data_IF_983944485188
#
_entry.id   IF_983944485188
#
_cell.length_a   1.000
_cell.length_b   1.000
_cell.length_c   1.000
_cell.angle_alpha   90.00
_cell.angle_beta   90.00
_cell.angle_gamma   90.00
#
_symmetry.space_group_name_H-M   'P 1'
#
loop_
_entity.id
_entity.type
_entity.pdbx_description
1 polymer ?
#
# COMPACT_ATOMS: atom_id res chain seq x y z
N UNK A 1 26.69 -13.38 10.41
CA UNK A 1 25.41 -12.35 10.18
C UNK A 1 24.31 -12.96 10.54
N UNK A 2 23.80 -12.23 11.59
CA UNK A 2 22.57 -12.81 12.69
C UNK A 2 21.05 -12.38 11.14
N UNK A 3 20.87 -13.12 10.59
CA UNK A 3 19.59 -13.03 9.88
C UNK A 3 18.53 -13.04 10.99
N UNK A 4 18.10 -11.72 11.14
CA UNK A 4 16.91 -11.36 12.16
C UNK A 4 15.79 -12.24 12.23
N UNK A 5 15.56 -12.30 10.84
CA UNK A 5 13.81 -13.17 10.05
C UNK A 5 14.44 -13.85 8.80
N UNK A 6 14.40 -15.29 8.83
CA UNK A 6 14.06 -16.06 7.55
C UNK A 6 13.71 -14.80 6.18
N UNK A 7 13.83 -15.06 5.05
CA UNK A 7 13.33 -15.00 3.90
C UNK A 7 11.24 -15.13 4.09
N UNK A 8 10.75 -14.08 3.80
CA UNK A 8 9.48 -14.10 4.04
C UNK A 8 8.82 -14.99 3.38
N UNK A 9 9.40 -14.75 1.89
CA UNK A 9 8.12 -15.48 0.53
C UNK A 9 9.13 -16.70 0.17
N UNK A 10 9.47 -17.32 1.11
CA UNK A 10 9.72 -18.88 1.13
C UNK A 10 10.94 -19.56 1.54
N UNK A 11 11.31 -18.64 2.60
CA UNK A 11 12.54 -19.03 3.60
C UNK A 11 13.57 -19.72 3.34
N UNK A 12 14.01 -21.18 3.82
CA UNK A 12 15.27 -21.57 3.54
C UNK A 12 14.74 -22.53 1.78
N UNK A 13 13.56 -22.43 1.73
CA UNK A 13 13.41 -23.62 0.70
C UNK A 13 13.54 -23.41 -0.97
N UNK A 14 12.93 -21.31 -1.20
CA UNK A 14 12.44 -20.93 -2.01
C UNK A 14 12.44 -19.90 -2.04
N UNK A 15 13.71 -18.89 -2.73
CA UNK A 15 13.28 -17.58 -2.54
C UNK A 15 12.44 -17.29 -4.17
N UNK A 16 11.22 -17.06 -3.75
CA UNK A 16 10.05 -16.83 -4.62
C UNK A 16 10.16 -15.73 -5.38
N UNK A 17 10.64 -14.23 -5.10
CA UNK A 17 11.05 -13.52 -5.96
C UNK A 17 11.82 -13.39 -6.85
N UNK A 18 12.86 -14.08 -6.84
CA UNK A 18 13.88 -14.08 -7.31
C UNK A 18 14.24 -15.73 -8.37
N UNK A 19 13.31 -16.51 -7.85
CA UNK A 19 13.25 -17.33 -9.27
C UNK A 19 12.00 -16.81 -9.82
N UNK A 20 10.91 -16.28 -9.91
CA UNK A 20 9.79 -16.06 -10.85
C UNK A 20 10.72 -14.50 -11.20
N UNK A 21 11.33 -14.01 -10.67
CA UNK A 21 12.28 -13.54 -11.39
C UNK A 21 13.13 -13.47 -12.69
N UNK A 22 13.68 -14.89 -12.34
CA UNK A 22 14.59 -15.79 -13.25
C UNK A 22 14.01 -16.29 -14.61
N UNK A 23 12.48 -16.69 -14.36
CA UNK A 23 11.91 -17.17 -15.36
C UNK A 23 10.79 -15.59 -16.23
N UNK A 24 11.16 -14.44 -16.20
CA UNK A 24 10.78 -13.41 -16.75
C UNK A 24 9.70 -12.92 -16.19
N UNK A 25 9.08 -13.08 -15.16
CA UNK A 25 7.94 -12.28 -14.28
C UNK A 25 8.40 -10.75 -13.74
N UNK A 26 7.66 -9.86 -13.76
CA UNK A 26 8.33 -8.87 -13.08
C UNK A 26 7.61 -8.44 -11.63
N UNK A 27 8.31 -9.10 -10.93
CA UNK A 27 7.93 -9.38 -9.75
C UNK A 27 8.27 -8.92 -8.14
N UNK A 28 7.67 -8.58 -7.49
CA UNK A 28 8.03 -7.07 -6.54
C UNK A 28 7.25 -7.57 -5.13
N UNK A 29 8.64 -7.37 -3.80
CA UNK A 29 7.92 -7.76 -2.38
C UNK A 29 7.65 -6.37 -1.86
N UNK A 30 6.73 -6.06 -1.27
CA UNK A 30 6.09 -4.79 -0.86
C UNK A 30 6.54 -5.16 0.85
N UNK A 31 7.22 -4.13 1.20
CA UNK A 31 7.41 -4.06 2.76
C UNK A 31 6.47 -2.75 3.13
N UNK A 32 5.20 -3.40 4.17
CA UNK A 32 4.31 -2.40 5.20
C UNK A 32 4.61 -2.71 6.30
N UNK A 33 4.09 -1.93 7.52
CA UNK A 33 3.99 -2.11 8.42
C UNK A 33 3.45 -3.23 8.86
N UNK A 34 4.88 -3.67 10.01
CA UNK A 34 4.36 -5.54 10.77
C UNK A 34 3.10 -5.54 11.18
N UNK A 35 3.06 -4.00 12.40
CA UNK A 35 1.93 -4.22 13.81
C UNK A 35 1.07 -3.30 13.17
N UNK A 36 0.93 -2.11 11.99
CA UNK A 36 0.13 -1.02 11.75
C UNK A 36 -0.89 -1.75 11.52
N UNK A 37 -2.06 -0.85 11.56
CA UNK A 37 -3.97 -1.86 10.95
C UNK A 37 -4.08 -2.17 9.47
N UNK A 38 -4.81 -2.81 8.89
CA UNK A 38 -4.96 -2.74 7.67
C UNK A 38 -5.16 -1.98 6.86
N UNK A 39 -5.81 -0.53 7.09
CA UNK A 39 -5.81 0.87 6.99
C UNK A 39 -4.49 1.35 6.61
N UNK A 40 -3.39 1.74 7.68
CA UNK A 40 -2.68 2.17 7.19
C UNK A 40 -1.83 1.04 6.08
N UNK A 41 -1.64 0.09 6.43
CA UNK A 41 -0.83 -1.12 5.29
C UNK A 41 -1.31 -0.80 3.86
N UNK A 42 -2.59 -0.14 3.71
CA UNK A 42 -3.17 -0.63 2.27
C UNK A 42 -3.03 0.92 1.82
N UNK A 43 -2.61 1.88 2.57
CA UNK A 43 -2.18 3.03 2.09
C UNK A 43 -0.85 3.38 1.91
N UNK A 44 -0.13 2.53 2.77
CA UNK A 44 1.48 2.18 2.65
C UNK A 44 1.64 1.24 1.33
N UNK A 45 1.01 0.29 0.69
CA UNK A 45 1.28 -0.42 -0.23
C UNK A 45 0.43 0.38 -1.48
N UNK A 46 -0.17 1.05 -1.22
CA UNK A 46 -0.43 1.81 -2.84
C UNK A 46 0.56 3.02 -2.82
N UNK A 47 1.24 3.79 -1.85
CA UNK A 47 2.30 4.48 -1.97
C UNK A 47 4.02 3.49 -2.09
N UNK A 48 4.04 2.31 -1.99
CA UNK A 48 4.77 1.41 -2.34
C UNK A 48 5.05 1.00 -3.87
N UNK A 49 3.78 0.97 -4.69
CA UNK A 49 3.72 0.62 -5.61
C UNK A 49 3.67 2.14 -6.76
N UNK A 50 3.01 3.16 -6.30
CA UNK A 50 2.93 4.59 -7.01
C UNK A 50 4.25 5.31 -6.98
N UNK A 51 4.79 5.50 -5.93
CA UNK A 51 5.52 6.00 -5.53
C UNK A 51 4.52 7.27 -4.64
N UNK A 52 6.08 7.78 -3.95
CA UNK A 52 5.59 9.33 -3.14
C UNK A 52 5.86 9.44 -1.55
N UNK A 53 5.23 10.44 -0.77
CA UNK A 53 5.01 10.35 0.65
C UNK A 53 3.68 9.87 0.93
N UNK A 54 3.74 8.85 1.54
CA UNK A 54 2.39 7.97 2.35
C UNK A 54 1.79 9.10 2.98
N UNK A 55 0.64 9.48 2.82
CA UNK A 55 -0.45 10.22 3.66
C UNK A 55 -1.34 9.37 4.36
N UNK A 56 -1.52 8.65 5.31
CA UNK A 56 -2.62 8.48 6.00
C UNK A 56 -4.15 8.80 6.08
N UNK A 57 -4.42 10.08 5.47
CA UNK A 57 -5.42 11.02 5.69
C UNK A 57 -5.62 11.67 6.88
N UNK A 58 -5.98 12.87 6.38
CA UNK A 58 -6.15 13.76 7.89
C UNK A 58 -7.28 13.19 8.88
N UNK A 59 -8.49 12.91 8.23
CA UNK A 59 -9.28 12.44 9.26
C UNK A 59 -9.33 11.61 10.13
N UNK A 60 -8.62 10.02 9.66
CA UNK A 60 -7.96 9.25 10.21
C UNK A 60 -6.87 9.47 11.17
N UNK A 61 -5.84 10.04 10.84
CA UNK A 61 -4.58 11.32 11.79
C UNK A 61 -5.22 11.37 12.38
N UNK A 62 -6.37 12.43 12.73
CA UNK A 62 -6.78 13.05 13.29
C UNK A 62 -7.80 12.15 14.85
N UNK A 63 -8.23 11.26 13.96
CA UNK A 63 -9.27 10.49 15.03
C UNK A 63 -8.52 8.96 15.63
N UNK A 64 -7.84 9.13 15.11
CA UNK A 64 -6.77 7.92 16.00
C UNK A 64 -5.21 8.11 16.24
N UNK A 65 -4.83 9.74 16.58
CA UNK A 65 -3.94 10.22 17.14
C UNK A 65 -2.60 9.88 16.73
N UNK A 66 -2.35 9.96 15.69
CA UNK A 66 -0.99 9.72 15.01
C UNK A 66 -0.74 10.81 13.57
N UNK A 67 0.60 10.25 13.14
CA UNK A 67 0.49 11.05 12.05
C UNK A 67 0.42 11.13 10.83
N UNK A 68 -0.29 11.92 9.90
CA UNK A 68 -1.14 11.73 8.91
C UNK A 68 0.22 11.51 7.73
N UNK A 69 1.28 11.96 7.71
CA UNK A 69 2.45 11.49 6.71
C UNK A 69 3.65 10.84 6.97
N UNK A 70 3.82 9.40 6.58
CA UNK A 70 4.92 8.49 6.86
C UNK A 70 5.73 8.44 5.90
N UNK A 71 6.75 7.76 5.77
CA UNK A 71 7.85 7.32 4.78
C UNK A 71 7.64 7.72 3.28
N UNK A 72 8.52 8.15 2.53
CA UNK A 72 8.60 8.23 1.10
C UNK A 72 8.97 6.79 0.68
N UNK A 73 8.00 6.41 -0.44
CA UNK A 73 8.42 5.61 -1.34
C UNK A 73 8.89 5.68 -3.17
N UNK A 74 10.30 5.15 -3.33
CA UNK A 74 10.53 5.57 -4.44
C UNK A 74 9.20 5.38 -5.78
N UNK A 75 8.70 4.24 -5.62
CA UNK A 75 7.74 3.53 -6.71
C UNK A 75 7.99 2.62 -7.25
N UNK A 76 7.49 1.27 -6.87
CA UNK A 76 7.34 0.28 -7.91
C UNK A 76 6.83 0.17 -9.32
N UNK A 77 6.31 0.96 -9.46
CA UNK A 77 5.37 1.09 -10.73
C UNK A 77 5.13 2.58 -10.27
N UNK A 78 5.75 3.30 -11.23
CA UNK A 78 5.81 4.81 -11.31
C UNK A 78 4.24 5.23 -11.80
N UNK A 79 4.25 4.75 -13.04
CA UNK A 79 3.16 4.83 -14.26
C UNK A 79 1.96 4.27 -13.91
N UNK A 80 1.91 3.44 -12.74
CA UNK A 80 0.94 2.47 -12.47
C UNK A 80 -0.76 3.55 -12.54
N UNK A 81 -1.78 3.42 -13.29
CA UNK A 81 -3.19 3.80 -13.30
C UNK A 81 -3.91 3.07 -14.03
N UNK A 82 -5.33 3.71 -14.30
CA UNK A 82 -5.84 2.72 -15.01
C UNK A 82 -6.23 2.48 -16.23
N UNK A 83 -6.49 0.61 -16.71
CA UNK A 83 -5.68 -0.11 -17.32
C UNK A 83 -4.44 -0.26 -17.58
N UNK A 84 -4.14 0.17 -16.47
CA UNK A 84 -2.51 -0.41 -16.16
C UNK A 84 -2.59 -1.52 -15.25
N UNK A 85 -2.91 -3.06 -14.84
CA UNK A 85 -3.25 -3.98 -13.78
C UNK A 85 -2.08 -4.36 -13.38
N UNK A 86 -2.32 -4.62 -11.93
CA UNK A 86 -1.15 -5.67 -11.54
C UNK A 86 -2.25 -6.75 -10.87
N UNK A 87 -1.15 -7.75 -10.12
CA UNK A 87 -1.60 -9.04 -9.44
C UNK A 87 -1.15 -8.97 -7.85
N UNK A 88 -2.10 -9.01 -7.31
CA UNK A 88 -1.63 -8.57 -5.65
C UNK A 88 -1.66 -9.97 -4.82
N UNK A 89 -0.60 -10.58 -4.58
CA UNK A 89 -0.48 -11.57 -3.78
C UNK A 89 -0.76 -11.72 -2.36
N UNK A 90 -1.49 -11.88 -1.55
CA UNK A 90 -1.69 -11.47 -0.23
C UNK A 90 -1.32 -12.81 0.54
N UNK A 91 -0.39 -12.92 1.67
CA UNK A 91 -0.61 -13.90 2.43
C UNK A 91 -0.44 -13.57 3.98
N UNK A 92 -1.64 -14.47 4.43
CA UNK A 92 -2.32 -13.89 5.70
C UNK A 92 -2.53 -12.79 5.89
N UNK A 93 -2.43 -11.81 6.42
CA UNK A 93 -3.20 -10.31 6.85
C UNK A 93 -2.95 -9.36 5.81
N UNK A 94 -1.60 -10.00 4.45
CA UNK A 94 -1.51 -8.82 3.28
C UNK A 94 -3.24 -9.29 2.29
N UNK A 95 -3.75 -10.78 2.76
CA UNK A 95 -5.21 -10.45 2.10
C UNK A 95 -6.19 -9.64 2.25
N UNK A 96 -6.25 -9.22 3.68
CA UNK A 96 -6.97 -8.21 3.92
C UNK A 96 -6.30 -6.91 3.37
N UNK A 97 -5.23 -6.70 3.48
CA UNK A 97 -4.84 -5.57 3.28
C UNK A 97 -4.92 -5.67 1.74
N UNK A 98 -4.86 -6.07 0.70
CA UNK A 98 -4.86 -5.95 -0.33
C UNK A 98 -6.70 -5.82 -0.49
N UNK A 99 -7.50 -6.52 -0.28
CA UNK A 99 -8.86 -6.41 -0.22
C UNK A 99 -9.15 -4.42 0.15
N UNK A 100 -8.32 -4.19 0.86
CA UNK A 100 -8.90 -2.83 1.32
C UNK A 100 -7.93 -1.68 0.54
N UNK A 101 -7.16 -2.25 -0.11
CA UNK A 101 -6.38 -1.04 -0.81
C UNK A 101 -7.48 -1.15 -2.43
N UNK A 102 -8.25 -2.27 -3.09
CA UNK A 102 -8.85 -2.28 -3.88
C UNK A 102 -10.36 -1.54 -3.94
N UNK A 103 -10.40 -1.73 -2.66
CA UNK A 103 -11.96 -0.96 -2.01
C UNK A 103 -11.50 0.49 -1.77
N UNK A 104 -10.59 1.13 -1.07
CA UNK A 104 -10.01 2.69 -1.77
C UNK A 104 -10.14 2.68 -2.88
N UNK A 105 -9.40 2.24 -3.78
CA UNK A 105 -8.93 2.34 -5.57
C UNK A 105 -10.75 2.94 -5.77
N UNK A 106 -11.45 1.93 -5.83
CA UNK A 106 -12.98 1.87 -6.35
C UNK A 106 -13.44 2.68 -5.89
N UNK A 107 -13.80 3.19 -4.64
CA UNK A 107 -14.76 3.59 -4.02
C UNK A 107 -14.38 5.21 -2.91
N UNK A 108 -13.08 5.04 -3.03
CA UNK A 108 -12.21 6.27 -1.89
C UNK A 108 -12.62 6.09 -0.52
N UNK A 109 -12.50 7.24 0.02
CA UNK A 109 -12.58 7.40 1.42
C UNK A 109 -13.45 8.72 1.74
N UNK A 110 -15.08 8.28 2.00
CA UNK A 110 -15.60 9.26 2.15
C UNK A 110 -15.71 10.39 3.44
N UNK A 111 -14.82 9.44 4.65
CA UNK A 111 -14.40 10.79 5.73
C UNK A 111 -13.54 11.26 5.43
N UNK A 112 -12.80 11.23 4.62
CA UNK A 112 -11.48 12.39 4.12
C UNK A 112 -11.66 13.18 3.11
N UNK A 113 -12.33 12.67 2.02
CA UNK A 113 -13.22 13.60 1.37
C UNK A 113 -14.21 14.71 2.36
N UNK A 114 -15.16 14.22 3.10
CA UNK A 114 -15.94 14.96 3.52
C UNK A 114 -15.13 16.08 4.73
N UNK A 115 -13.99 15.23 5.43
CA UNK A 115 -12.72 16.58 6.52
C UNK A 115 -12.26 17.43 5.70
N UNK A 116 -11.73 16.70 3.89
CA UNK A 116 -11.24 18.05 3.48
C UNK A 116 -12.25 19.00 2.94
N UNK A 117 -13.37 18.61 2.50
CA UNK A 117 -14.15 19.65 2.68
C UNK A 117 -14.42 20.71 3.22
N UNK A 118 -14.36 20.26 4.77
CA UNK A 118 -14.51 21.20 6.14
C UNK A 118 -13.85 21.58 5.91
N UNK A 119 -12.41 21.05 6.29
CA UNK A 119 -10.92 21.86 6.78
C UNK A 119 -10.24 22.57 5.71
N UNK A 120 -10.42 22.46 4.33
CA UNK A 120 -9.46 22.58 3.20
C UNK A 120 -8.28 21.43 3.23
N UNK A 121 -6.99 22.04 2.49
CA UNK A 121 -6.05 21.36 1.98
C UNK A 121 -5.92 20.58 1.21
N UNK A 122 -5.29 19.14 1.08
CA UNK A 122 -4.69 18.36 0.24
C UNK A 122 -5.71 17.15 1.02
N UNK A 123 -5.67 16.18 -0.27
CA UNK A 123 -6.34 15.16 -0.37
C UNK A 123 -5.59 14.00 -1.17
N UNK A 124 -5.25 12.92 -0.89
CA UNK A 124 -4.48 12.11 -1.65
C UNK A 124 -5.31 11.06 -2.42
N UNK A 125 -4.65 11.19 -3.87
CA UNK A 125 -6.11 10.47 -4.61
C UNK A 125 -6.52 9.22 -4.24
N UNK A 126 -5.72 8.29 -3.63
CA UNK A 126 -6.39 7.49 -3.10
C UNK A 126 -7.35 7.22 -2.33
N UNK A 127 -7.91 8.38 -1.67
CA UNK A 127 -9.58 8.85 -1.06
C UNK A 127 -10.26 9.56 -1.86
N UNK A 128 -9.84 9.51 -3.09
CA UNK A 128 -11.15 9.95 -4.22
C UNK A 128 -11.82 9.27 -5.04
N UNK A 129 -11.66 7.80 -5.13
CA UNK A 129 -12.38 6.83 -5.82
C UNK A 129 -11.71 7.02 -7.02
N UNK A 130 -12.44 5.66 -7.81
CA UNK A 130 -12.40 5.82 -9.50
C UNK A 130 -11.28 5.58 -9.79
N UNK A 131 -10.64 4.82 -8.85
CA UNK A 131 -9.07 4.30 -9.74
C UNK A 131 -8.86 2.73 -10.00
N UNK A 132 -9.93 1.80 -10.49
CA UNK A 132 -10.02 0.89 -10.58
C UNK A 132 -9.37 0.24 -12.52
#
# INVERSE_FOLDING_TARGET
SFDLYPNYWGGKKYNVKEKLTEQGYRVHEANVGAFSSNYDRAVELYYYIKGGKVDYGAAHAAKYGHDRYGKTYAGAYREWQPGQKIHLIGHSMGGQTVRLLEEMLRNGNPEEVDYQKQHGGSISPLFKGGQD
#
